data_IF_206244307520
#
_entry.id   IF_206244307520
#
_cell.length_a   1.000
_cell.length_b   1.000
_cell.length_c   1.000
_cell.angle_alpha   90.00
_cell.angle_beta   90.00
_cell.angle_gamma   90.00
#
_symmetry.space_group_name_H-M   'P 1'
#
loop_
_entity.id
_entity.type
_entity.pdbx_description
1 polymer ?
#
# COMPACT_ATOMS: atom_id res chain seq x y z
N UNK A 1 48.67 51.88 -1.91
CA UNK A 1 47.92 51.53 -2.38
C UNK A 1 47.43 53.29 -3.24
N UNK A 2 47.14 53.26 -5.05
CA UNK A 2 47.22 54.53 -5.50
C UNK A 2 45.81 55.53 -4.84
N UNK A 3 45.67 56.23 -4.19
CA UNK A 3 44.41 57.00 -4.46
C UNK A 3 43.57 57.22 -5.87
N UNK A 4 42.99 56.26 -6.30
CA UNK A 4 41.85 56.68 -7.51
C UNK A 4 40.64 57.35 -6.74
N UNK A 5 39.87 58.63 -7.21
CA UNK A 5 39.24 59.32 -6.82
C UNK A 5 37.42 58.75 -7.93
N UNK A 6 38.26 58.09 -8.94
CA UNK A 6 36.94 56.98 -9.86
C UNK A 6 36.30 56.13 -9.35
N UNK A 7 37.55 55.20 -8.95
CA UNK A 7 37.18 53.99 -8.59
C UNK A 7 37.54 53.74 -7.08
N UNK A 8 36.75 53.10 -6.36
CA UNK A 8 37.39 52.72 -5.12
C UNK A 8 37.18 51.06 -4.93
N UNK A 9 38.21 50.76 -4.83
CA UNK A 9 38.64 48.77 -4.69
C UNK A 9 37.92 48.82 -3.32
N UNK A 10 38.21 49.26 -2.12
CA UNK A 10 37.43 48.58 -1.10
C UNK A 10 36.43 48.75 -1.19
N UNK A 11 35.31 49.52 -1.36
CA UNK A 11 34.36 49.37 -1.62
C UNK A 11 33.45 48.27 -2.35
N UNK A 12 34.61 47.87 -3.92
CA UNK A 12 34.22 47.10 -4.63
C UNK A 12 34.84 45.41 -3.83
N UNK A 13 35.56 45.19 -3.02
CA UNK A 13 35.63 44.00 -1.85
C UNK A 13 34.40 43.78 -1.23
N UNK A 14 34.87 45.16 -0.52
CA UNK A 14 33.02 45.02 0.41
C UNK A 14 31.96 44.44 -0.15
N UNK A 15 31.32 45.16 -1.16
CA UNK A 15 30.42 44.87 -2.01
C UNK A 15 30.39 43.27 -2.71
N UNK A 16 31.43 42.93 -2.77
CA UNK A 16 31.50 41.22 -3.34
C UNK A 16 31.26 40.29 -2.21
N UNK A 17 32.10 40.78 -1.08
CA UNK A 17 31.94 39.73 0.29
C UNK A 17 30.35 40.08 0.86
N UNK A 18 29.69 40.92 0.35
CA UNK A 18 28.11 41.21 1.23
C UNK A 18 27.45 40.56 -0.11
N UNK A 19 27.58 40.31 -1.39
CA UNK A 19 27.02 39.79 -2.59
C UNK A 19 27.27 38.09 -2.01
N UNK A 20 28.19 37.64 -1.48
CA UNK A 20 28.58 36.69 -1.09
C UNK A 20 27.59 36.00 0.79
N UNK A 21 27.41 36.70 1.21
CA UNK A 21 27.01 37.04 2.43
C UNK A 21 25.65 36.33 2.28
N UNK A 22 24.69 37.55 1.46
CA UNK A 22 23.29 37.39 0.64
C UNK A 22 23.00 36.16 0.39
N UNK A 23 23.86 35.64 -0.80
CA UNK A 23 24.02 34.82 -1.07
C UNK A 23 23.63 33.62 -0.06
N UNK A 24 24.73 32.99 0.61
CA UNK A 24 24.80 32.11 1.27
C UNK A 24 23.17 32.56 2.28
N UNK A 25 23.04 33.67 3.11
CA UNK A 25 21.70 33.96 4.07
C UNK A 25 20.91 33.23 3.44
N UNK A 26 20.54 33.49 1.84
CA UNK A 26 19.43 33.31 1.27
C UNK A 26 19.23 31.56 1.61
N UNK A 27 20.42 31.01 0.98
CA UNK A 27 20.32 29.70 0.89
C UNK A 27 20.46 28.79 2.23
N UNK A 28 20.95 29.59 3.23
CA UNK A 28 20.22 29.18 4.52
C UNK A 28 18.97 29.18 5.33
N UNK A 29 18.49 30.42 4.82
CA UNK A 29 17.32 30.20 4.82
C UNK A 29 16.25 29.29 4.01
N UNK A 30 16.42 28.78 2.71
CA UNK A 30 16.01 28.17 2.02
C UNK A 30 15.56 26.46 2.53
N UNK A 31 17.12 26.29 2.71
CA UNK A 31 17.28 24.80 3.92
C UNK A 31 16.28 24.93 5.20
N UNK A 32 16.30 26.01 5.58
CA UNK A 32 15.19 26.06 7.00
C UNK A 32 13.96 26.02 6.58
N UNK A 33 13.43 26.95 5.62
CA UNK A 33 12.07 26.69 5.12
C UNK A 33 11.56 25.43 4.74
N UNK A 34 12.61 24.96 3.96
CA UNK A 34 12.42 23.31 3.04
C UNK A 34 12.52 22.39 3.92
N UNK A 35 12.98 22.60 5.75
CA UNK A 35 13.15 21.19 6.14
C UNK A 35 14.27 20.55 5.82
N UNK A 36 14.78 20.76 4.79
CA UNK A 36 15.57 19.96 3.95
C UNK A 36 16.86 20.30 3.84
N UNK A 37 18.07 19.49 4.07
CA UNK A 37 19.51 19.43 4.03
C UNK A 37 19.90 20.03 2.79
N UNK A 38 18.81 19.68 1.67
CA UNK A 38 19.40 19.94 0.16
C UNK A 38 18.39 20.02 -0.09
N UNK A 39 18.26 20.76 -0.99
CA UNK A 39 16.93 21.43 -1.37
C UNK A 39 17.15 21.30 -2.94
N UNK A 40 18.17 21.77 -3.77
CA UNK A 40 18.16 20.96 -5.04
C UNK A 40 19.59 20.38 -5.57
N UNK A 41 19.36 19.54 -6.33
CA UNK A 41 20.40 18.97 -7.06
C UNK A 41 21.62 19.88 -7.58
N UNK A 42 21.60 21.00 -7.39
CA UNK A 42 22.46 22.02 -7.54
C UNK A 42 23.65 21.44 -6.78
N UNK A 43 22.83 21.59 -5.33
CA UNK A 43 23.68 21.49 -4.22
C UNK A 43 24.68 19.95 -3.81
N UNK A 44 23.95 18.91 -4.12
CA UNK A 44 23.99 17.59 -3.97
C UNK A 44 23.25 16.71 -4.63
N UNK A 45 23.53 16.49 -6.17
CA UNK A 45 23.03 15.53 -7.40
C UNK A 45 23.01 14.01 -6.56
N UNK A 46 24.13 13.25 -5.84
CA UNK A 46 24.01 12.14 -5.44
C UNK A 46 23.20 12.21 -4.15
N UNK A 47 22.78 12.90 -3.29
CA UNK A 47 22.21 12.82 -1.68
C UNK A 47 20.65 12.94 -2.62
N UNK A 48 20.28 13.83 -3.90
CA UNK A 48 18.92 14.03 -4.17
C UNK A 48 18.66 12.97 -4.94
N UNK A 49 19.74 12.59 -5.59
CA UNK A 49 19.07 11.01 -6.29
C UNK A 49 19.27 9.36 -5.62
N UNK A 50 19.52 9.28 -4.34
CA UNK A 50 19.13 8.45 -3.02
C UNK A 50 18.43 8.69 -2.68
N UNK A 51 17.61 10.13 -2.55
CA UNK A 51 16.45 10.42 -1.81
C UNK A 51 15.09 10.51 -2.46
N UNK A 52 15.18 10.67 -3.52
CA UNK A 52 14.43 10.33 -4.70
C UNK A 52 14.40 8.95 -4.88
N UNK A 53 15.13 8.01 -5.03
CA UNK A 53 14.86 6.43 -4.92
C UNK A 53 13.80 6.01 -3.64
N UNK A 54 14.85 6.10 -2.28
CA UNK A 54 13.85 5.92 -1.13
C UNK A 54 12.64 6.20 -1.03
N UNK A 55 12.50 7.50 -1.38
CA UNK A 55 10.87 8.15 -2.10
C UNK A 55 9.94 7.41 -2.90
N UNK A 56 10.51 7.11 -3.75
CA UNK A 56 9.94 5.82 -4.68
C UNK A 56 9.48 4.71 -3.86
N UNK A 57 10.42 4.07 -3.33
CA UNK A 57 10.29 2.61 -2.47
C UNK A 57 9.38 2.65 -1.21
N UNK A 58 9.75 4.43 -0.76
CA UNK A 58 8.58 4.33 0.42
C UNK A 58 6.83 4.44 -0.16
N UNK A 59 6.77 5.19 -1.39
CA UNK A 59 5.56 5.11 -1.75
C UNK A 59 4.67 4.07 -2.40
N UNK A 60 5.92 2.88 -3.50
CA UNK A 60 5.87 1.75 -3.41
C UNK A 60 5.27 0.74 -2.66
N UNK A 61 6.28 0.53 -1.23
CA UNK A 61 5.60 -0.26 -0.12
C UNK A 61 5.02 0.30 0.66
N UNK A 62 4.00 1.41 0.57
CA UNK A 62 2.92 2.03 1.25
C UNK A 62 1.92 1.28 0.38
N UNK A 63 1.65 1.26 -1.12
CA UNK A 63 0.50 0.73 -1.91
C UNK A 63 0.85 -0.65 -1.55
N UNK A 64 2.10 -1.48 -1.64
CA UNK A 64 2.28 -2.65 -1.13
C UNK A 64 1.63 -3.08 0.17
N UNK A 65 1.55 -1.95 1.27
CA UNK A 65 0.77 -2.60 2.20
C UNK A 65 -0.87 -2.44 2.17
N UNK A 66 -1.29 -1.58 1.51
CA UNK A 66 -2.39 -1.63 1.01
C UNK A 66 -3.35 -2.67 0.24
N UNK A 67 -2.29 -3.41 -0.34
CA UNK A 67 -2.49 -4.66 -1.54
C UNK A 67 -2.91 -5.86 -0.60
N UNK A 68 -1.74 -5.77 0.23
CA UNK A 68 -1.60 -6.98 1.38
C UNK A 68 -3.15 -7.14 2.57
N UNK A 69 -3.28 -5.72 2.92
CA UNK A 69 -4.57 -5.55 3.55
C UNK A 69 -5.87 -5.85 2.60
N UNK A 70 -5.78 -5.98 1.15
CA UNK A 70 -6.90 -6.60 0.18
C UNK A 70 -6.75 -7.78 0.43
N UNK A 71 -5.79 -8.27 0.01
CA UNK A 71 -5.50 -10.04 0.04
C UNK A 71 -6.01 -10.34 1.52
N UNK A 72 -5.73 -9.91 2.59
CA UNK A 72 -6.32 -10.28 3.47
C UNK A 72 -8.17 -10.35 3.50
N UNK A 73 -8.47 -9.31 3.55
CA UNK A 73 -10.25 -9.23 3.55
C UNK A 73 -10.86 -10.10 2.00
N UNK A 74 -9.67 -10.47 1.58
CA UNK A 74 -9.97 -11.51 0.47
C UNK A 74 -10.16 -12.90 0.84
N UNK A 75 -8.93 -13.38 1.58
CA UNK A 75 -9.01 -14.36 2.52
C UNK A 75 -10.34 -14.53 3.42
N UNK A 76 -10.06 -13.37 3.84
CA UNK A 76 -11.69 -13.71 5.03
C UNK A 76 -12.48 -13.71 4.35
N UNK A 77 -13.31 -13.54 3.29
CA UNK A 77 -14.02 -13.53 2.51
C UNK A 77 -14.41 -14.90 1.77
N UNK A 78 -13.39 -15.60 1.46
CA UNK A 78 -12.81 -16.99 0.93
C UNK A 78 -13.35 -18.37 2.17
N UNK A 79 -12.95 -17.69 3.49
CA UNK A 79 -12.47 -18.60 4.92
C UNK A 79 -14.35 -18.38 5.69
N UNK A 80 -15.06 -17.17 5.44
CA UNK A 80 -16.42 -17.51 5.51
C UNK A 80 -17.31 -18.32 4.40
N UNK A 81 -17.13 -18.19 3.05
CA UNK A 81 -17.80 -19.16 2.02
C UNK A 81 -17.30 -19.97 2.28
N UNK A 82 -15.90 -20.60 2.95
CA UNK A 82 -15.23 -21.99 3.54
C UNK A 82 -16.09 -22.32 4.54
N UNK A 83 -16.53 -21.48 5.28
CA UNK A 83 -17.03 -22.03 6.24
C UNK A 83 -18.62 -22.29 6.42
N UNK A 84 -19.28 -21.73 5.73
CA UNK A 84 -20.65 -22.08 4.94
C UNK A 84 -21.10 -23.19 4.16
N UNK A 85 -19.58 -24.17 3.75
CA UNK A 85 -19.81 -24.76 2.66
C UNK A 85 -19.40 -26.48 3.77
N UNK A 86 -18.79 -25.99 4.29
CA UNK A 86 -18.89 -26.69 6.20
C UNK A 86 -19.98 -27.06 6.68
N UNK A 87 -20.73 -26.39 6.53
CA UNK A 87 -22.03 -26.32 7.19
C UNK A 87 -23.04 -27.34 6.13
N UNK A 88 -23.03 -26.86 5.03
CA UNK A 88 -23.95 -27.48 3.71
C UNK A 88 -23.19 -29.24 3.65
N UNK A 89 -21.88 -29.32 3.77
CA UNK A 89 -21.23 -31.02 3.78
C UNK A 89 -21.78 -31.53 5.26
N UNK A 90 -22.01 -30.86 5.90
CA UNK A 90 -22.23 -31.29 7.36
C UNK A 90 -23.66 -31.55 7.50
N UNK A 91 -24.69 -30.81 6.70
CA UNK A 91 -26.53 -31.19 6.21
C UNK A 91 -26.56 -32.16 5.27
N UNK A 92 -25.58 -32.46 4.06
CA UNK A 92 -25.06 -33.27 3.10
C UNK A 92 -25.12 -34.64 4.10
N UNK A 93 -24.03 -34.65 4.48
CA UNK A 93 -23.73 -35.97 5.55
C UNK A 93 -25.24 -36.34 6.01
N UNK A 94 -25.90 -35.64 6.91
CA UNK A 94 -27.22 -35.83 7.81
C UNK A 94 -28.12 -36.55 6.95
N UNK A 95 -28.24 -36.30 5.75
CA UNK A 95 -29.17 -36.54 4.56
C UNK A 95 -28.66 -38.23 4.29
N UNK A 96 -27.43 -38.23 4.19
CA UNK A 96 -26.65 -39.42 3.11
C UNK A 96 -27.31 -40.40 4.83
N UNK A 97 -26.93 -39.91 5.90
CA UNK A 97 -27.23 -41.17 7.25
C UNK A 97 -28.56 -41.11 7.37
N UNK A 98 -29.39 -40.45 7.12
CA UNK A 98 -31.12 -40.61 6.94
C UNK A 98 -31.76 -41.33 5.90
N UNK A 99 -31.08 -41.02 4.95
CA UNK A 99 -31.38 -41.65 3.65
C UNK A 99 -30.87 -43.66 3.60
N UNK A 100 -30.06 -43.87 4.72
CA UNK A 100 -29.44 -45.48 4.72
C UNK A 100 -30.42 -45.86 5.72
N UNK A 101 -31.41 -45.09 6.52
CA UNK A 101 -32.20 -45.97 7.29
C UNK A 101 -33.13 -46.82 6.70
N UNK A 102 -32.80 -47.98 7.21
CA UNK A 102 -34.45 -49.04 6.24
C UNK A 102 -35.67 -48.57 7.02
N UNK A 103 -35.86 -47.66 7.37
CA UNK A 103 -37.19 -47.71 7.64
C UNK A 103 -37.73 -46.45 6.42
N UNK A 104 -37.08 -46.28 5.91
CA UNK A 104 -37.51 -45.39 4.74
C UNK A 104 -38.15 -45.99 3.43
N UNK A 105 -39.53 -45.35 3.37
CA UNK A 105 -40.15 -45.86 1.83
C UNK A 105 -39.58 -45.08 0.53
N UNK A 106 -38.91 -45.72 -0.64
CA UNK A 106 -38.21 -45.06 -1.57
C UNK A 106 -38.76 -43.52 -2.31
N UNK A 107 -40.04 -43.30 -2.13
CA UNK A 107 -40.20 -42.15 -2.21
C UNK A 107 -39.61 -41.06 -1.21
N UNK A 108 -39.73 -41.15 0.24
CA UNK A 108 -38.78 -40.49 1.26
C UNK A 108 -37.17 -40.21 0.75
N UNK A 109 -36.66 -41.38 0.33
CA UNK A 109 -35.00 -41.38 0.08
C UNK A 109 -35.31 -40.47 -1.16
N UNK A 110 -36.11 -40.15 -2.26
CA UNK A 110 -36.22 -39.40 -3.42
C UNK A 110 -36.21 -38.07 -2.85
N UNK A 111 -37.04 -37.37 -1.85
CA UNK A 111 -37.11 -36.12 -1.63
C UNK A 111 -35.87 -36.18 -0.82
N UNK A 112 -35.07 -36.83 0.16
CA UNK A 112 -33.78 -36.63 0.71
C UNK A 112 -32.40 -36.27 -0.49
N UNK A 113 -32.97 -37.27 -2.08
CA UNK A 113 -31.98 -36.79 -2.46
C UNK A 113 -32.22 -35.81 -3.33
N UNK A 114 -33.29 -35.09 -3.79
CA UNK A 114 -33.60 -33.89 -3.95
C UNK A 114 -33.09 -32.95 -3.35
N UNK A 115 -32.95 -32.83 -2.29
CA UNK A 115 -32.62 -31.61 -0.64
C UNK A 115 -31.12 -31.94 -0.97
N UNK A 116 -30.76 -33.10 -1.60
CA UNK A 116 -28.98 -33.30 -1.24
C UNK A 116 -27.93 -32.88 -3.02
N UNK A 117 -29.62 -32.88 -3.80
CA UNK A 117 -28.85 -32.26 -4.96
C UNK A 117 -29.05 -30.68 -5.14
N UNK A 118 -29.69 -30.36 -4.56
CA UNK A 118 -30.05 -28.70 -4.35
C UNK A 118 -29.05 -28.27 -3.35
N UNK A 119 -28.35 -28.86 -2.33
CA UNK A 119 -26.98 -28.88 -1.52
C UNK A 119 -26.21 -28.52 -2.37
N UNK A 120 -26.11 -29.74 -3.22
CA UNK A 120 -24.59 -29.73 -3.66
C UNK A 120 -24.58 -28.49 -4.94
N UNK A 121 -26.09 -27.74 -5.67
CA UNK A 121 -26.01 -26.96 -6.76
C UNK A 121 -25.08 -25.69 -5.20
N UNK A 122 -26.05 -25.50 -3.94
CA UNK A 122 -25.42 -25.07 -3.30
C UNK A 122 -24.49 -24.33 -3.08
N UNK A 123 -23.18 -25.51 -3.05
CA UNK A 123 -21.71 -25.52 -2.48
C UNK A 123 -21.14 -24.91 -4.27
N UNK A 124 -21.87 -25.43 -5.33
CA UNK A 124 -21.46 -25.11 -6.76
C UNK A 124 -21.60 -23.14 -6.73
N UNK A 125 -22.43 -22.82 -5.94
CA UNK A 125 -22.93 -21.48 -6.15
C UNK A 125 -21.91 -20.55 -5.61
N UNK A 126 -21.31 -21.06 -4.04
CA UNK A 126 -20.65 -20.60 -3.06
C UNK A 126 -19.31 -20.82 -2.89
N UNK A 127 -18.55 -21.39 -3.88
CA UNK A 127 -17.10 -21.54 -4.79
C UNK A 127 -17.12 -20.57 -5.30
#
# INVERSE_FOLDING_TARGET
>A
MALNIISNYAANVAHRNLSASDEMATRSLSKLSSGSRVVSARDDAASMAIGARLNATTQALKTATVNVGQANSMLQIADGGMATIDDVLVRMKTLAVQASSGNLSGTERGFLNDEFDELRNEIDRIA
#
